data_IF_079945360292
#
_entry.id   IF_079945360292
#
_cell.length_a   1.000
_cell.length_b   1.000
_cell.length_c   1.000
_cell.angle_alpha   90.00
_cell.angle_beta   90.00
_cell.angle_gamma   90.00
#
_symmetry.space_group_name_H-M   'P 1'
#
loop_
_entity.id
_entity.type
_entity.pdbx_description
1 polymer ?
#
# COMPACT_ATOMS: atom_id res chain seq x y z
N UNK A 1 -1.88 -0.60 -38.12
CA UNK A 1 -2.05 0.18 -36.76
C UNK A 1 -1.46 -0.62 -35.89
N UNK A 2 -0.57 -0.37 -34.78
CA UNK A 2 -0.12 -1.36 -33.83
C UNK A 2 -0.71 -1.81 -32.82
N UNK A 3 -1.11 -2.72 -32.41
CA UNK A 3 -2.36 -3.25 -31.27
C UNK A 3 -1.97 -2.64 -29.40
N UNK A 4 -2.66 -2.01 -29.17
CA UNK A 4 -2.03 -1.43 -27.84
C UNK A 4 -1.70 -2.29 -27.13
N UNK A 5 -0.58 -2.15 -26.18
CA UNK A 5 -0.19 -3.34 -25.15
C UNK A 5 -1.40 -3.67 -23.96
N UNK A 6 -1.69 -4.46 -23.79
CA UNK A 6 -2.30 -5.05 -22.91
C UNK A 6 -2.23 -3.99 -21.51
N UNK A 7 -1.38 -3.77 -20.77
CA UNK A 7 -0.59 -2.93 -19.94
C UNK A 7 -1.84 -1.38 -20.31
N UNK A 8 -1.67 -0.49 -21.34
CA UNK A 8 -2.01 0.20 -21.84
C UNK A 8 -3.93 0.61 -22.01
N UNK A 9 -4.02 -0.85 -22.37
CA UNK A 9 -5.65 -1.80 -21.84
C UNK A 9 -6.20 -1.53 -20.45
N UNK A 10 -5.55 -2.62 -19.47
CA UNK A 10 -5.71 -2.73 -18.06
C UNK A 10 -5.65 -1.38 -17.24
N UNK A 11 -4.55 -0.05 -17.44
CA UNK A 11 -4.94 0.10 -16.67
C UNK A 11 -5.55 1.32 -16.86
N UNK A 12 -5.97 2.40 -15.89
CA UNK A 12 -7.34 3.56 -15.88
C UNK A 12 -6.75 4.53 -15.84
N UNK A 13 -7.31 5.64 -17.18
CA UNK A 13 -6.60 6.83 -16.86
C UNK A 13 -6.04 7.30 -15.46
N UNK A 14 -5.26 8.08 -15.12
CA UNK A 14 -4.20 8.76 -14.09
C UNK A 14 -5.30 9.58 -13.17
N UNK A 15 -6.30 10.32 -13.84
CA UNK A 15 -7.01 11.24 -13.59
C UNK A 15 -8.28 10.64 -12.79
N UNK A 16 -8.54 8.95 -13.11
CA UNK A 16 -9.70 8.42 -12.15
C UNK A 16 -9.73 8.40 -11.05
N UNK A 17 -10.98 8.71 -10.22
CA UNK A 17 -10.99 8.55 -8.90
C UNK A 17 -10.51 7.10 -8.75
N UNK A 18 -10.09 6.44 -7.71
CA UNK A 18 -9.42 5.13 -7.50
C UNK A 18 -8.08 4.38 -8.28
N UNK A 19 -8.12 5.04 -9.21
CA UNK A 19 -6.28 4.90 -9.91
C UNK A 19 -5.49 4.94 -8.89
N UNK A 20 -4.27 3.92 -9.70
CA UNK A 20 -2.76 4.00 -8.61
C UNK A 20 -2.42 5.48 -8.42
N UNK A 21 -2.54 6.70 -9.36
CA UNK A 21 -2.00 7.86 -9.20
C UNK A 21 -2.78 8.43 -8.63
N UNK A 22 -4.19 8.37 -8.63
CA UNK A 22 -4.99 9.06 -7.35
C UNK A 22 -4.48 8.52 -5.81
N UNK A 23 -4.23 7.23 -5.54
CA UNK A 23 -3.91 6.94 -4.42
C UNK A 23 -2.56 7.24 -4.34
N UNK A 24 -1.29 7.42 -5.06
CA UNK A 24 -0.12 8.11 -4.90
C UNK A 24 -0.10 9.49 -4.86
N UNK A 25 -0.91 10.10 -4.80
CA UNK A 25 -1.15 11.15 -4.49
C UNK A 25 -2.11 11.90 -3.36
N UNK A 26 -2.93 10.96 -3.13
CA UNK A 26 -3.44 11.29 -1.69
C UNK A 26 -2.27 11.92 -0.09
N UNK A 27 -2.84 12.79 0.29
CA UNK A 27 -2.60 12.70 1.43
C UNK A 27 -3.03 11.66 2.76
N UNK A 28 -2.96 11.24 4.03
CA UNK A 28 -3.44 10.50 4.99
C UNK A 28 -4.79 11.06 4.81
N UNK A 29 -4.66 12.79 5.64
CA UNK A 29 -5.78 13.27 5.71
C UNK A 29 -6.84 13.10 5.07
N UNK A 30 -6.73 13.65 3.24
CA UNK A 30 -7.20 13.59 2.66
C UNK A 30 -7.81 11.88 2.74
N UNK A 31 -7.17 11.07 2.65
CA UNK A 31 -7.53 9.65 1.97
C UNK A 31 -8.42 9.28 3.23
N UNK A 32 -8.27 9.51 4.89
CA UNK A 32 -9.34 9.50 5.90
C UNK A 32 -10.79 10.03 5.40
N UNK A 33 -10.70 10.79 4.43
CA UNK A 33 -12.15 12.07 3.84
C UNK A 33 -12.66 11.00 3.07
N UNK A 34 -11.90 10.36 2.39
CA UNK A 34 -12.29 9.63 1.40
C UNK A 34 -13.86 8.91 0.84
N UNK A 35 -14.81 8.92 0.63
CA UNK A 35 -15.98 8.58 0.47
C UNK A 35 -15.55 7.48 -0.41
N UNK A 36 -15.41 5.76 0.22
CA UNK A 36 -14.63 4.83 -0.44
C UNK A 36 -15.96 3.79 -0.59
N UNK A 37 -16.16 3.16 -1.87
CA UNK A 37 -17.03 2.10 -2.45
C UNK A 37 -17.25 0.95 -1.52
N UNK A 38 -18.47 0.37 -1.36
CA UNK A 38 -18.77 -0.59 -0.20
C UNK A 38 -18.17 -1.79 -1.05
N UNK A 39 -17.35 -2.66 -0.65
CA UNK A 39 -16.58 -3.82 -1.06
C UNK A 39 -17.84 -4.71 -0.47
N UNK A 40 -17.73 -5.66 -1.70
CA UNK A 40 -18.99 -6.83 -1.26
C UNK A 40 -18.51 -8.00 -0.69
N UNK A 41 -18.56 -8.69 0.27
CA UNK A 41 -18.69 -9.81 0.82
C UNK A 41 -18.02 -10.82 -0.23
N UNK A 42 -17.29 -11.83 0.20
CA UNK A 42 -16.49 -13.09 -0.65
C UNK A 42 -17.90 -14.01 -1.20
N UNK A 43 -17.68 -14.54 -2.20
CA UNK A 43 -18.79 -15.52 -2.79
C UNK A 43 -19.82 -14.14 -3.66
N UNK A 44 -19.98 -13.25 -3.90
CA UNK A 44 -20.98 -12.10 -4.37
C UNK A 44 -20.72 -12.30 -5.66
N UNK A 45 -19.71 -12.53 -6.79
CA UNK A 45 -19.54 -12.65 -7.62
C UNK A 45 -20.50 -14.13 -8.17
N UNK A 46 -21.64 -14.16 -9.32
CA UNK A 46 -21.83 -15.55 -9.07
C UNK A 46 -21.34 -16.00 -10.93
N UNK A 47 -20.84 -15.12 -11.43
CA UNK A 47 -20.53 -15.15 -13.11
C UNK A 47 -19.58 -14.48 -13.44
N UNK A 48 -18.25 -14.73 -14.14
CA UNK A 48 -17.52 -13.97 -15.39
C UNK A 48 -17.29 -14.44 -16.56
N UNK A 49 -17.77 -13.37 -17.61
CA UNK A 49 -17.56 -13.75 -19.00
C UNK A 49 -16.45 -12.64 -20.27
N UNK A 50 -15.88 -13.20 -20.47
CA UNK A 50 -14.96 -12.06 -21.48
C UNK A 50 -15.83 -12.23 -22.55
N UNK A 51 -15.76 -10.69 -22.78
CA UNK A 51 -16.61 -9.82 -24.29
C UNK A 51 -15.51 -9.14 -24.89
N UNK A 52 -15.99 -8.96 -26.50
CA UNK A 52 -15.46 -8.22 -27.13
C UNK A 52 -15.95 -7.20 -27.51
N UNK A 53 -17.05 -6.52 -26.67
CA UNK A 53 -17.92 -5.04 -26.20
C UNK A 53 -16.51 -4.61 -25.47
N UNK A 54 -15.94 -3.21 -26.10
CA UNK A 54 -15.23 -1.89 -25.54
C UNK A 54 -16.21 -1.33 -24.92
N UNK A 55 -16.05 -1.22 -23.72
CA UNK A 55 -17.06 -0.50 -22.36
C UNK A 55 -16.50 1.03 -22.62
N UNK A 56 -17.95 1.72 -23.46
CA UNK A 56 -18.02 3.07 -23.20
C UNK A 56 -18.94 3.44 -22.73
N UNK A 57 -19.85 3.20 -21.76
CA UNK A 57 -20.22 3.96 -20.61
C UNK A 57 -19.66 4.52 -19.29
N UNK A 58 -19.40 5.60 -18.69
CA UNK A 58 -19.00 5.76 -17.53
C UNK A 58 -19.15 5.13 -15.94
N UNK A 59 -20.25 4.00 -16.48
CA UNK A 59 -20.50 3.41 -15.30
C UNK A 59 -19.67 1.99 -15.78
N UNK A 60 -19.13 1.56 -16.52
CA UNK A 60 -18.18 0.91 -17.08
C UNK A 60 -16.31 1.12 -16.85
N UNK A 61 -16.18 2.29 -16.51
CA UNK A 61 -14.78 2.32 -16.47
C UNK A 61 -14.55 3.69 -15.34
N UNK A 62 -15.86 4.16 -14.30
CA UNK A 62 -15.40 4.95 -12.98
C UNK A 62 -16.60 4.53 -11.77
N UNK A 63 -15.74 4.24 -10.95
CA UNK A 63 -15.97 3.54 -9.55
C UNK A 63 -16.66 4.94 -8.96
N UNK A 64 -17.58 4.91 -8.30
CA UNK A 64 -18.40 6.18 -7.59
C UNK A 64 -18.44 5.17 -5.85
N UNK A 65 -18.18 6.24 -5.15
CA UNK A 65 -18.44 6.60 -4.06
C UNK A 65 -19.33 5.17 -3.48
N UNK A 66 -20.42 5.06 -4.02
CA UNK A 66 -21.98 4.99 -3.18
C UNK A 66 -22.36 3.52 -3.86
N UNK A 67 -20.79 2.72 -4.76
CA UNK A 67 -21.06 1.70 -5.35
C UNK A 67 -21.11 0.38 -4.95
N UNK A 68 -21.59 -0.59 -5.00
CA UNK A 68 -20.96 -1.62 -4.16
C UNK A 68 -20.35 -2.44 -5.46
N UNK A 69 -18.77 -2.77 -4.98
CA UNK A 69 -18.02 -3.49 -6.10
C UNK A 69 -18.11 -4.82 -5.53
N UNK A 70 -17.51 -5.94 -6.18
CA UNK A 70 -16.88 -7.13 -6.02
C UNK A 70 -15.44 -7.14 -5.32
N UNK A 71 -15.62 -8.05 -4.37
CA UNK A 71 -14.16 -8.47 -3.73
C UNK A 71 -13.18 -8.76 -4.65
N UNK A 72 -11.95 -7.81 -4.55
CA UNK A 72 -10.61 -8.74 -5.60
C UNK A 72 -10.60 -10.38 -5.42
N UNK A 73 -11.08 -10.98 -4.70
CA UNK A 73 -10.74 -12.62 -4.22
C UNK A 73 -11.65 -12.80 -5.08
N UNK A 74 -12.53 -12.83 -5.64
CA UNK A 74 -13.64 -13.50 -6.17
C UNK A 74 -13.34 -13.39 -7.71
N UNK A 75 -12.69 -12.65 -8.13
CA UNK A 75 -11.95 -12.20 -9.45
C UNK A 75 -10.69 -12.75 -10.10
N UNK A 76 -9.83 -13.18 -8.45
CA UNK A 76 -8.73 -13.51 -9.46
C UNK A 76 -8.60 -14.75 -10.27
N UNK A 77 -9.70 -15.51 -10.33
CA UNK A 77 -9.89 -16.32 -11.74
C UNK A 77 -9.92 -15.47 -12.79
N UNK A 78 -10.63 -14.97 -12.84
CA UNK A 78 -10.21 -13.86 -14.61
C UNK A 78 -9.56 -13.38 -14.63
N UNK A 79 -8.85 -12.59 -13.27
CA UNK A 79 -7.63 -11.77 -13.67
C UNK A 79 -6.33 -12.53 -13.86
N UNK A 80 -6.49 -14.15 -13.82
CA UNK A 80 -5.31 -14.68 -14.28
C UNK A 80 -5.34 -15.11 -15.62
N UNK A 81 -6.69 -15.14 -16.27
CA UNK A 81 -6.99 -15.10 -17.68
C UNK A 81 -7.18 -14.34 -18.92
N UNK A 82 -6.77 -13.33 -18.10
CA UNK A 82 -7.17 -11.69 -18.72
C UNK A 82 -6.52 -11.48 -19.90
N UNK A 83 -5.08 -11.63 -19.99
CA UNK A 83 -3.93 -11.38 -20.81
C UNK A 83 -4.28 -12.23 -21.95
N UNK A 84 -4.36 -13.18 -21.83
CA UNK A 84 -4.32 -14.04 -22.81
C UNK A 84 -5.99 -13.79 -23.44
N UNK A 85 -7.10 -13.73 -22.83
CA UNK A 85 -8.08 -12.83 -23.60
C UNK A 85 -8.29 -12.23 -23.93
N UNK A 86 -7.36 -11.06 -23.90
CA UNK A 86 -7.07 -9.73 -24.58
C UNK A 86 -6.70 -10.19 -26.06
N UNK A 87 -5.13 -11.01 -25.70
CA UNK A 87 -4.79 -11.37 -27.05
C UNK A 87 -5.47 -12.22 -28.11
N UNK A 88 -7.02 -12.87 -27.34
CA UNK A 88 -7.75 -13.63 -28.19
C UNK A 88 -8.90 -12.61 -28.70
N UNK A 89 -8.76 -11.17 -28.44
CA UNK A 89 -9.66 -10.06 -28.84
C UNK A 89 -10.30 -9.83 -28.18
N UNK A 90 -10.43 -10.16 -26.42
CA UNK A 90 -11.98 -10.05 -25.68
C UNK A 90 -11.16 -8.55 -25.16
N UNK A 91 -11.93 -7.43 -24.88
CA UNK A 91 -12.09 -6.42 -24.39
C UNK A 91 -12.94 -6.13 -23.15
N UNK A 92 -13.18 -6.49 -22.54
CA UNK A 92 -14.05 -6.23 -20.98
C UNK A 92 -14.35 -7.62 -20.85
N UNK A 93 -14.81 -7.69 -19.44
CA UNK A 93 -15.29 -8.67 -18.45
C UNK A 93 -16.92 -8.29 -18.48
N UNK A 94 -18.22 -8.94 -18.16
CA UNK A 94 -18.90 -8.63 -17.69
C UNK A 94 -19.18 -9.78 -16.61
N UNK A 95 -19.23 -9.38 -15.39
CA UNK A 95 -19.62 -9.52 -13.96
C UNK A 95 -20.51 -9.52 -13.55
N UNK A 96 -21.42 -10.96 -13.80
CA UNK A 96 -22.93 -11.34 -12.82
C UNK A 96 -22.63 -11.24 -11.56
N UNK A 97 -22.97 -10.12 -10.81
CA UNK A 97 -22.70 -9.83 -9.52
C UNK A 97 -24.43 -9.82 -8.91
N UNK A 98 -24.60 -10.43 -7.47
CA UNK A 98 -25.64 -10.85 -6.85
C UNK A 98 -26.65 -9.40 -6.95
N UNK A 99 -26.05 -8.31 -6.71
CA UNK A 99 -26.90 -6.79 -6.74
C UNK A 99 -26.96 -6.10 -7.88
N UNK A 100 -26.11 -6.35 -9.11
CA UNK A 100 -26.90 -5.95 -10.69
C UNK A 100 -25.92 -6.52 -10.93
N UNK A 101 -26.13 -6.68 -12.40
CA UNK A 101 -24.39 -7.23 -13.63
C UNK A 101 -23.92 -5.90 -13.42
N UNK A 102 -22.88 -5.79 -13.13
CA UNK A 102 -21.45 -4.63 -13.87
C UNK A 102 -20.70 -5.08 -14.69
N UNK A 103 -20.67 -4.08 -15.69
CA UNK A 103 -18.93 -4.00 -16.43
C UNK A 103 -18.17 -3.63 -15.54
N UNK A 104 -17.36 -3.59 -15.24
CA UNK A 104 -15.84 -3.02 -14.46
C UNK A 104 -14.69 -3.16 -14.53
N UNK A 105 -14.08 -2.09 -14.79
CA UNK A 105 -12.66 -2.12 -14.66
C UNK A 105 -11.98 -2.66 -13.78
N UNK A 106 -11.56 -3.90 -13.70
CA UNK A 106 -10.65 -4.87 -12.86
C UNK A 106 -9.62 -4.18 -11.99
N UNK A 107 -9.05 -3.40 -12.30
CA UNK A 107 -7.72 -2.54 -12.03
C UNK A 107 -8.31 -1.78 -10.56
N UNK A 108 -9.43 -0.54 -11.52
CA UNK A 108 -9.64 0.22 -10.34
C UNK A 108 -10.74 -0.88 -8.72
N UNK A 109 -11.33 -2.00 -9.39
CA UNK A 109 -11.46 -2.81 -7.76
C UNK A 109 -10.20 -3.16 -7.30
N UNK A 110 -9.03 -3.72 -7.78
CA UNK A 110 -7.76 -4.12 -7.26
C UNK A 110 -7.00 -2.99 -6.38
N UNK A 111 -6.94 -1.71 -6.91
CA UNK A 111 -6.76 -0.55 -6.37
C UNK A 111 -7.34 -0.33 -4.86
N UNK A 112 -8.92 -0.19 -4.89
CA UNK A 112 -9.71 -0.52 -3.84
C UNK A 112 -9.52 -1.35 -2.89
N UNK A 113 -9.26 -2.48 -3.39
CA UNK A 113 -9.42 -4.08 -2.28
C UNK A 113 -7.59 -3.54 -1.48
N UNK A 114 -6.40 -3.18 -2.28
CA UNK A 114 -5.61 -2.66 -1.88
C UNK A 114 -5.11 -2.18 -1.27
N UNK A 115 -5.69 -0.74 -1.17
CA UNK A 115 -5.60 0.69 -0.52
C UNK A 115 -6.35 1.09 0.49
N UNK A 116 -8.04 0.29 0.89
CA UNK A 116 -8.45 0.09 1.82
C UNK A 116 -8.02 -0.05 2.79
N UNK A 117 -7.04 -1.40 3.25
CA UNK A 117 -6.97 -1.59 4.83
C UNK A 117 -5.72 -0.29 5.09
N UNK A 118 -4.93 0.27 4.14
CA UNK A 118 -3.84 1.84 4.62
C UNK A 118 -5.06 2.87 5.23
N UNK A 119 -6.07 3.00 4.60
CA UNK A 119 -7.26 3.98 4.99
C UNK A 119 -7.67 3.69 6.22
N UNK A 120 -8.15 2.35 6.37
CA UNK A 120 -8.88 2.23 7.52
C UNK A 120 -7.83 2.11 8.94
N UNK A 121 -6.64 2.05 8.43
CA UNK A 121 -5.50 1.88 9.60
C UNK A 121 -5.15 3.39 9.97
N UNK A 122 -4.81 4.32 8.98
CA UNK A 122 -5.18 5.44 9.10
C UNK A 122 -6.15 6.46 9.95
N UNK A 123 -7.30 5.99 9.60
CA UNK A 123 -8.40 6.30 10.20
C UNK A 123 -8.41 5.86 11.38
N UNK A 124 -8.16 4.90 11.65
CA UNK A 124 -8.35 4.42 13.39
C UNK A 124 -6.80 5.18 13.90
N UNK A 125 -5.71 5.89 13.17
CA UNK A 125 -4.81 5.97 13.89
C UNK A 125 -5.01 7.38 14.65
N UNK A 126 -5.11 7.93 13.22
CA UNK A 126 -6.00 9.88 13.95
C UNK A 126 -6.82 9.66 14.33
N UNK A 127 -7.99 8.90 14.68
CA UNK A 127 -9.08 8.91 15.41
C UNK A 127 -8.18 8.50 16.70
N UNK A 128 -7.52 7.63 16.90
CA UNK A 128 -7.02 7.44 18.65
C UNK A 128 -6.00 8.66 18.84
N UNK A 129 -5.19 9.15 17.89
CA UNK A 129 -4.33 10.40 18.21
C UNK A 129 -4.94 11.76 18.42
N UNK A 130 -5.96 12.02 17.99
CA UNK A 130 -7.11 13.08 18.32
C UNK A 130 -7.84 12.93 19.64
N UNK A 131 -7.91 11.66 19.93
CA UNK A 131 -8.37 11.06 21.57
C UNK A 131 -7.63 11.52 22.73
N UNK A 132 -5.95 11.30 22.42
CA UNK A 132 -5.00 11.55 23.12
C UNK A 132 -5.28 12.83 24.15
N UNK A 133 -5.02 12.95 25.58
CA UNK A 133 -4.96 13.69 26.38
C UNK A 133 -3.83 15.10 26.26
N UNK A 134 -2.70 14.63 25.10
CA UNK A 134 -1.71 15.43 25.07
C UNK A 134 -1.32 15.92 23.43
N UNK A 135 -0.49 16.94 23.49
CA UNK A 135 -0.40 17.45 22.36
C UNK A 135 -0.02 17.63 21.78
N UNK A 136 0.13 16.72 20.10
CA UNK A 136 0.86 16.44 19.18
C UNK A 136 1.41 17.20 18.60
N UNK A 137 0.91 18.30 18.74
CA UNK A 137 1.12 19.90 18.48
C UNK A 137 1.86 20.09 16.38
N UNK A 138 3.03 20.04 15.82
CA UNK A 138 3.26 20.24 14.90
C UNK A 138 3.38 18.33 14.18
N UNK A 139 3.12 17.75 15.13
CA UNK A 139 3.97 16.18 14.36
C UNK A 139 2.67 15.39 14.03
N UNK A 140 1.27 15.60 14.72
CA UNK A 140 0.12 15.52 13.96
C UNK A 140 -0.01 16.17 12.65
N UNK A 141 0.04 16.84 12.37
CA UNK A 141 -0.17 17.83 11.25
C UNK A 141 0.70 17.47 10.06
N UNK A 142 2.34 17.12 10.50
CA UNK A 142 3.19 16.45 9.57
C UNK A 142 2.24 15.07 9.40
N UNK A 143 2.33 14.35 9.97
CA UNK A 143 1.35 12.72 9.83
C UNK A 143 0.40 12.95 8.63
N UNK A 144 -0.43 13.81 9.01
CA UNK A 144 -1.78 14.08 8.31
C UNK A 144 -1.11 14.83 6.76
N UNK A 145 -0.10 15.40 6.55
CA UNK A 145 0.22 15.77 5.22
C UNK A 145 1.04 14.96 4.60
N UNK A 146 1.17 13.86 5.43
CA UNK A 146 2.09 12.99 4.60
C UNK A 146 0.94 11.86 3.10
N UNK A 147 1.99 11.42 2.81
CA UNK A 147 1.10 10.39 1.40
C UNK A 147 0.64 9.22 2.35
N UNK A 148 -0.14 8.14 1.51
CA UNK A 148 -1.05 7.22 1.88
C UNK A 148 0.01 6.16 2.09
N UNK A 149 0.94 6.31 0.79
CA UNK A 149 1.67 5.10 0.48
C UNK A 149 3.18 5.72 1.17
N UNK A 150 3.22 6.39 2.34
CA UNK A 150 4.43 6.69 2.99
C UNK A 150 4.80 5.51 3.77
N UNK A 151 6.40 5.54 3.69
CA UNK A 151 7.02 3.83 4.49
C UNK A 151 7.60 5.14 6.18
N UNK A 152 8.36 3.99 6.32
CA UNK A 152 9.26 4.09 7.49
C UNK A 152 10.58 4.40 7.09
N UNK A 153 11.39 5.03 7.01
CA UNK A 153 12.81 4.90 6.69
C UNK A 153 13.52 4.72 8.27
N UNK A 154 14.19 3.68 8.23
CA UNK A 154 14.79 3.35 9.01
C UNK A 154 16.34 3.48 8.99
N UNK A 155 17.85 3.05 9.63
CA UNK A 155 18.97 2.71 9.26
C UNK A 155 19.32 1.20 8.33
N UNK A 156 18.32 0.24 8.69
CA UNK A 156 18.02 -1.11 7.92
C UNK A 156 16.91 -0.30 6.85
N UNK A 157 17.06 -1.00 5.44
CA UNK A 157 16.22 -0.46 5.10
C UNK A 157 15.09 -1.31 5.29
N UNK A 158 13.97 -1.01 5.94
CA UNK A 158 13.04 -1.22 6.22
C UNK A 158 11.90 -0.36 5.04
N UNK A 159 11.80 -1.02 4.58
CA UNK A 159 10.74 -0.71 3.49
C UNK A 159 9.17 -0.85 3.56
N UNK A 160 8.95 -0.77 4.96
CA UNK A 160 7.74 -0.64 5.05
C UNK A 160 6.68 0.46 5.31
N UNK A 161 5.06 0.19 4.96
CA UNK A 161 4.07 1.31 5.18
C UNK A 161 4.02 1.37 6.22
N UNK A 162 3.89 2.93 6.36
CA UNK A 162 3.48 3.78 7.70
C UNK A 162 2.12 3.11 8.02
N UNK A 163 1.13 2.87 7.34
CA UNK A 163 0.04 2.79 7.91
C UNK A 163 -0.37 1.38 9.18
N UNK A 164 0.97 0.64 8.84
CA UNK A 164 1.65 -0.55 9.72
C UNK A 164 1.58 -0.37 11.12
N UNK A 165 2.05 0.99 11.38
CA UNK A 165 1.56 1.82 12.89
C UNK A 165 0.44 1.40 13.82
N UNK A 166 -0.48 1.09 12.78
CA UNK A 166 -1.97 0.61 13.54
C UNK A 166 -1.76 -0.62 14.74
N UNK A 167 -0.24 -1.53 14.38
CA UNK A 167 -0.21 -2.27 15.22
C UNK A 167 -0.07 -2.02 16.57
N UNK A 168 0.27 -0.81 16.70
CA UNK A 168 0.63 -0.35 18.38
C UNK A 168 -0.53 0.08 18.76
N UNK A 169 -1.83 0.30 18.29
CA UNK A 169 -2.84 0.29 18.75
C UNK A 169 -3.38 -0.90 18.60
N UNK A 170 -3.76 -1.26 20.46
CA UNK A 170 -4.43 -2.16 20.88
C UNK A 170 -4.22 -3.79 20.53
N UNK A 171 -4.71 -4.61 21.07
CA UNK A 171 -4.34 -6.28 20.54
C UNK A 171 -3.61 -6.82 19.59
N UNK A 172 -3.10 -6.03 18.38
CA UNK A 172 -2.42 -6.93 17.43
C UNK A 172 -0.62 -7.15 17.77
N UNK A 173 -0.45 -7.98 16.96
CA UNK A 173 0.99 -8.63 16.74
C UNK A 173 1.69 -7.25 16.53
N UNK A 174 2.65 -6.92 16.97
CA UNK A 174 3.18 -6.10 16.67
C UNK A 174 4.45 -6.65 15.36
N UNK A 175 4.38 -5.38 14.49
CA UNK A 175 5.04 -6.05 13.25
C UNK A 175 6.51 -6.30 13.46
N UNK A 176 7.89 -7.29 13.38
CA UNK A 176 8.72 -7.05 13.27
C UNK A 176 9.75 -5.86 13.05
N UNK A 177 9.12 -5.35 11.69
CA UNK A 177 9.72 -3.31 11.19
C UNK A 177 9.10 -2.55 11.83
N UNK A 178 8.23 -2.65 12.57
CA UNK A 178 7.87 -1.47 13.34
C UNK A 178 8.38 -1.75 14.84
N UNK A 179 8.74 -2.99 15.55
CA UNK A 179 9.67 -3.40 16.51
C UNK A 179 10.93 -2.55 15.89
N UNK A 180 11.81 -2.60 14.88
CA UNK A 180 12.88 -2.72 14.61
C UNK A 180 13.32 -0.85 14.40
N UNK A 181 12.14 -0.26 13.86
CA UNK A 181 12.25 1.12 13.79
C UNK A 181 12.22 1.91 15.51
N UNK A 182 10.95 1.42 16.32
CA UNK A 182 11.13 1.77 17.59
C UNK A 182 12.80 1.52 18.34
N UNK A 183 13.55 0.23 18.05
CA UNK A 183 14.51 -0.13 18.73
C UNK A 183 15.67 1.11 18.20
N UNK A 184 15.70 1.10 17.21
CA UNK A 184 16.58 2.18 16.14
C UNK A 184 16.77 3.40 16.87
N UNK A 185 15.15 3.87 16.57
CA UNK A 185 14.80 5.77 17.23
C UNK A 185 14.96 5.60 18.75
N UNK A 186 14.91 4.29 19.49
CA UNK A 186 15.49 4.30 21.09
C UNK A 186 17.15 4.37 21.31
N UNK A 187 17.91 3.53 20.12
CA UNK A 187 18.94 3.89 20.17
C UNK A 187 19.86 5.45 19.86
N UNK A 188 19.15 5.73 18.84
CA UNK A 188 19.77 6.74 18.76
C UNK A 188 19.56 7.85 19.46
N UNK A 189 18.00 8.30 20.42
CA UNK A 189 17.56 8.88 21.43
C UNK A 189 18.51 9.01 22.88
N UNK A 190 19.15 7.59 22.95
CA UNK A 190 19.72 7.71 23.86
C UNK A 190 21.76 7.86 23.77
N UNK A 191 21.89 7.98 22.38
CA UNK A 191 23.05 8.04 22.01
C UNK A 191 22.95 9.72 21.81
N UNK A 192 22.09 10.25 21.47
CA UNK A 192 22.14 11.57 21.33
C UNK A 192 21.75 12.31 22.96
N UNK A 193 21.43 11.79 23.44
CA UNK A 193 21.77 11.84 25.00
C UNK A 193 22.92 12.49 25.72
N UNK A 194 23.74 11.22 25.43
CA UNK A 194 24.76 10.90 26.36
C UNK A 194 26.08 11.97 25.18
N UNK A 195 26.05 12.09 24.52
CA UNK A 195 26.78 12.75 23.89
C UNK A 195 26.46 14.51 24.07
N UNK A 196 25.54 14.89 24.32
CA UNK A 196 25.27 16.41 25.02
C UNK A 196 25.54 16.63 26.36
N UNK A 197 25.56 15.54 27.27
CA UNK A 197 25.47 15.65 28.91
C UNK A 197 27.17 14.84 29.11
N UNK A 198 27.97 14.66 28.17
CA UNK A 198 29.36 14.15 28.36
C UNK A 198 30.08 15.62 28.25
N UNK A 199 31.39 16.19 28.98
CA UNK A 199 32.37 16.75 28.14
C UNK A 199 33.13 15.33 27.11
N UNK A 200 33.13 16.04 25.80
CA UNK A 200 33.46 15.99 24.72
C UNK A 200 34.97 15.00 24.83
N UNK A 201 34.68 13.34 24.73
CA UNK A 201 35.67 13.00 25.05
C UNK A 201 36.09 12.56 23.57
N UNK A 202 37.44 12.31 23.02
CA UNK A 202 38.61 12.51 22.01
C UNK A 202 37.52 11.34 21.12
N UNK A 203 37.04 11.54 20.23
CA UNK A 203 36.81 10.67 19.15
C UNK A 203 37.80 9.48 19.30
N UNK A 204 36.49 8.28 19.83
CA UNK A 204 37.27 6.83 19.62
C UNK A 204 37.00 6.77 18.05
N UNK A 205 37.98 6.33 17.10
CA UNK A 205 38.31 5.94 16.03
C UNK A 205 37.17 4.92 15.55
N UNK A 206 36.03 5.11 15.15
CA UNK A 206 34.54 4.34 15.02
C UNK A 206 35.23 3.13 14.07
N UNK A 207 36.19 3.29 13.08
CA UNK A 207 36.81 2.66 11.67
C UNK A 207 37.55 1.12 12.65
N UNK A 208 37.90 1.38 13.82
CA UNK A 208 38.54 0.09 14.95
C UNK A 208 37.52 -1.11 15.44
N UNK A 209 36.43 -0.84 15.29
CA UNK A 209 35.28 -1.76 15.88
C UNK A 209 35.02 -2.50 15.20
N UNK A 210 35.14 -2.35 13.87
CA UNK A 210 34.34 -3.48 12.69
C UNK A 210 35.92 -4.35 12.24
N UNK A 211 35.73 -5.79 12.97
CA UNK A 211 36.47 -6.58 12.26
C UNK A 211 35.82 -6.93 10.91
N UNK A 212 36.46 -6.29 9.85
CA UNK A 212 36.16 -6.98 8.93
C UNK A 212 37.26 -8.40 8.68
N UNK A 213 36.29 -9.43 8.95
CA UNK A 213 36.90 -10.58 8.77
C UNK A 213 36.24 -10.98 7.25
N UNK A 214 37.10 -10.46 6.05
CA UNK A 214 36.45 -10.71 4.37
C UNK A 214 37.15 -12.13 4.94
N UNK A 215 36.01 -13.07 4.27
CA UNK A 215 36.08 -14.95 4.07
C UNK A 215 36.57 -14.61 2.84
N UNK A 216 37.70 -15.66 3.70
CA UNK A 216 39.11 -15.95 2.36
C UNK A 216 38.09 -17.50 2.11
N UNK A 217 38.08 -16.96 0.60
CA UNK A 217 37.16 -18.14 -0.90
C UNK A 217 38.35 -18.95 -0.72
N UNK A 218 38.09 -20.10 -0.42
CA UNK A 218 38.83 -21.28 -0.39
C UNK A 218 38.74 -21.55 -1.64
N UNK A 219 39.62 -21.59 -2.75
CA UNK A 219 39.96 -22.41 -3.42
C UNK A 219 40.29 -23.78 -3.61
N UNK A 220 39.26 -24.55 -3.81
CA UNK A 220 39.24 -26.09 -3.94
C UNK A 220 39.48 -25.97 -5.20
N UNK A 221 40.53 -26.40 -6.04
CA UNK A 221 41.18 -27.21 -7.41
C UNK A 221 41.52 -28.06 -6.79
N UNK A 222 41.48 -29.53 -8.01
CA UNK A 222 42.14 -30.65 -8.17
C UNK A 222 40.99 -31.56 -7.37
N UNK A 223 40.67 -32.67 -8.27
CA UNK A 223 41.39 -33.13 -9.33
C UNK A 223 39.98 -33.85 -10.27
#
# INVERSE_FOLDING_TARGET
MSLPRFQDYASPPPHLTFSTNHFGSLTIASATELSYPTIALIGSVVSATFSDEIPGSGSATVITPNEVIPTYSDLTNITASIEDAFLNGMRSVIVKFRYIGLKICLELIWNCSNFLPAIEAYQHLLTHLQSLTFNLGPALKTLEDLLITSKIQGFFVSDFELYKLKCLLGESWLEEDVFNALLEFSYFYKAYHTLTTSPKPPLPDLMQLWPMEVPQQSTHQKL
#
